data_IF_081657385365
#
_entry.id   IF_081657385365
#
_cell.length_a   1.000
_cell.length_b   1.000
_cell.length_c   1.000
_cell.angle_alpha   90.00
_cell.angle_beta   90.00
_cell.angle_gamma   90.00
#
_symmetry.space_group_name_H-M   'P 1'
#
loop_
_entity.id
_entity.type
_entity.pdbx_description
1 polymer ?
#
# COMPACT_ATOMS: atom_id res chain seq x y z
N UNK A 1 46.38 -65.52 -0.25
CA UNK A 1 45.46 -65.31 -1.26
C UNK A 1 46.38 -63.91 -1.95
N UNK A 2 47.16 -63.94 -2.81
CA UNK A 2 47.42 -62.76 -3.54
C UNK A 2 46.41 -62.55 -4.56
N UNK A 3 45.74 -61.28 -5.13
CA UNK A 3 44.60 -61.00 -6.38
C UNK A 3 45.41 -60.51 -6.84
N UNK A 4 45.97 -60.85 -8.14
CA UNK A 4 46.18 -60.03 -9.60
C UNK A 4 45.59 -59.07 -9.59
N UNK A 5 45.69 -57.88 -9.46
CA UNK A 5 45.21 -57.04 -10.07
C UNK A 5 45.36 -57.05 -11.54
N UNK A 6 44.28 -56.80 -12.30
CA UNK A 6 44.55 -56.66 -14.32
C UNK A 6 44.94 -55.51 -14.21
N UNK A 7 45.50 -55.27 -16.03
CA UNK A 7 46.36 -54.48 -15.80
C UNK A 7 45.09 -53.36 -16.36
N UNK A 8 43.76 -53.16 -16.66
CA UNK A 8 42.87 -52.56 -16.69
C UNK A 8 42.49 -51.22 -15.66
N UNK A 9 43.08 -51.38 -14.45
CA UNK A 9 42.70 -50.24 -13.50
C UNK A 9 44.27 -49.89 -13.01
N UNK A 10 45.67 -50.14 -13.66
CA UNK A 10 46.22 -49.37 -13.88
C UNK A 10 46.07 -48.08 -15.15
N UNK A 11 45.71 -48.66 -16.16
CA UNK A 11 45.37 -47.53 -17.28
C UNK A 11 43.92 -46.49 -16.80
N UNK A 12 42.63 -47.08 -15.94
CA UNK A 12 42.13 -46.07 -15.62
C UNK A 12 42.50 -45.21 -14.51
N UNK A 13 43.64 -45.51 -13.81
CA UNK A 13 44.32 -44.72 -12.82
C UNK A 13 45.67 -43.45 -13.77
N UNK A 14 45.93 -43.90 -14.34
CA UNK A 14 46.74 -43.14 -15.52
C UNK A 14 45.53 -42.12 -15.96
N UNK A 15 44.90 -42.77 -16.75
CA UNK A 15 43.67 -41.69 -17.65
C UNK A 15 42.51 -40.65 -16.36
N UNK A 16 42.54 -40.95 -15.49
CA UNK A 16 42.11 -39.97 -14.21
C UNK A 16 43.35 -39.36 -13.84
N UNK A 17 44.70 -39.09 -13.60
CA UNK A 17 45.49 -38.59 -13.57
C UNK A 17 46.16 -37.25 -14.57
N UNK A 18 46.12 -37.64 -16.36
CA UNK A 18 45.91 -36.77 -16.81
C UNK A 18 44.82 -36.80 -17.15
N UNK A 19 43.27 -36.49 -16.83
CA UNK A 19 42.65 -35.56 -17.15
C UNK A 19 42.58 -34.34 -15.79
N UNK A 20 43.27 -34.55 -14.72
CA UNK A 20 43.72 -33.79 -13.44
C UNK A 20 45.12 -32.73 -14.00
N UNK A 21 45.84 -33.52 -14.54
CA UNK A 21 47.26 -32.67 -14.82
C UNK A 21 47.54 -32.13 -15.56
N UNK A 22 46.77 -32.00 -17.01
CA UNK A 22 46.56 -31.77 -18.52
C UNK A 22 46.15 -29.86 -18.06
N UNK A 23 44.70 -29.96 -17.57
CA UNK A 23 44.01 -28.66 -17.00
C UNK A 23 45.02 -27.87 -16.08
N UNK A 24 45.71 -28.56 -15.08
CA UNK A 24 46.94 -27.53 -14.20
C UNK A 24 47.90 -27.09 -14.91
N UNK A 25 48.84 -27.62 -15.43
CA UNK A 25 49.46 -27.25 -16.57
C UNK A 25 49.10 -26.28 -17.51
N UNK A 26 48.11 -26.33 -18.04
CA UNK A 26 48.09 -25.24 -19.09
C UNK A 26 47.59 -23.91 -18.33
N UNK A 27 46.94 -24.07 -17.40
CA UNK A 27 46.39 -23.01 -15.90
C UNK A 27 48.03 -22.18 -15.56
N UNK A 28 48.47 -23.15 -14.91
CA UNK A 28 50.00 -23.12 -14.36
C UNK A 28 51.23 -21.37 -15.22
N UNK A 29 51.26 -21.74 -16.71
CA UNK A 29 51.96 -20.74 -16.65
C UNK A 29 51.10 -19.79 -17.26
N UNK A 30 50.15 -19.76 -17.14
CA UNK A 30 48.81 -17.79 -17.13
C UNK A 30 48.83 -17.24 -15.45
N UNK A 31 49.57 -17.85 -14.96
CA UNK A 31 48.98 -17.53 -13.73
C UNK A 31 50.05 -16.91 -12.81
N UNK A 32 51.52 -16.36 -13.55
CA UNK A 32 52.27 -15.73 -13.69
C UNK A 32 52.88 -14.64 -14.13
N UNK A 33 52.14 -13.71 -14.79
CA UNK A 33 52.27 -12.56 -15.55
C UNK A 33 50.97 -11.66 -15.45
N UNK A 34 50.62 -11.00 -14.37
CA UNK A 34 50.22 -9.82 -13.63
C UNK A 34 50.98 -8.58 -14.61
N UNK A 35 50.15 -7.91 -15.50
CA UNK A 35 50.82 -6.57 -16.43
C UNK A 35 50.64 -5.27 -14.86
N UNK A 36 52.26 -5.07 -15.04
CA UNK A 36 53.01 -4.00 -14.67
C UNK A 36 51.76 -2.82 -15.01
N UNK A 37 50.63 -2.37 -14.32
CA UNK A 37 50.10 -0.90 -15.05
C UNK A 37 51.33 0.03 -14.04
N UNK A 38 51.83 0.64 -14.90
CA UNK A 38 52.64 2.31 -14.39
C UNK A 38 51.73 2.84 -13.13
N UNK A 39 52.26 2.78 -11.93
CA UNK A 39 51.94 3.55 -10.80
C UNK A 39 51.40 5.25 -11.56
N UNK A 40 50.23 5.52 -11.91
CA UNK A 40 49.73 7.04 -11.71
C UNK A 40 49.57 6.86 -10.02
N UNK A 41 49.62 7.98 -9.56
CA UNK A 41 50.24 8.35 -8.06
C UNK A 41 48.47 8.44 -8.01
N UNK A 42 48.03 7.40 -7.31
CA UNK A 42 46.53 7.96 -6.67
C UNK A 42 46.14 9.25 -6.40
N UNK A 43 45.53 9.94 -7.49
CA UNK A 43 44.87 11.04 -7.46
C UNK A 43 43.36 11.09 -6.27
N UNK A 44 43.41 11.48 -5.48
CA UNK A 44 42.32 11.00 -4.01
C UNK A 44 41.15 11.11 -4.84
N UNK A 45 40.62 10.10 -5.62
CA UNK A 45 39.35 10.53 -5.80
C UNK A 45 38.46 10.32 -4.19
N UNK A 46 38.11 11.63 -4.19
CA UNK A 46 37.20 11.55 -3.27
C UNK A 46 36.51 10.27 -3.23
N UNK A 47 35.66 9.40 -2.66
CA UNK A 47 34.89 8.48 -1.94
C UNK A 47 34.21 8.99 -1.94
N UNK A 48 33.48 9.47 -2.67
CA UNK A 48 32.12 10.28 -2.30
C UNK A 48 31.39 9.00 -1.43
N UNK A 49 31.16 8.84 -0.44
CA UNK A 49 30.63 8.48 0.72
C UNK A 49 29.15 8.14 -0.29
N UNK A 50 28.71 7.06 -0.33
CA UNK A 50 27.00 6.86 -0.35
C UNK A 50 26.67 7.69 0.78
N UNK A 51 26.87 8.35 1.20
CA UNK A 51 26.26 9.43 2.22
C UNK A 51 24.72 8.62 2.17
N UNK A 52 24.13 7.40 3.11
CA UNK A 52 23.26 8.53 3.93
C UNK A 52 22.44 9.24 3.90
N UNK A 53 21.68 9.39 2.57
CA UNK A 53 20.57 10.12 2.77
C UNK A 53 19.22 9.50 2.99
N UNK A 54 19.73 8.54 3.98
CA UNK A 54 18.82 7.89 5.17
C UNK A 54 17.81 9.27 5.60
N UNK A 55 16.49 9.38 4.90
CA UNK A 55 15.91 10.40 5.19
C UNK A 55 15.81 10.53 6.76
N UNK A 56 16.66 12.12 7.27
CA UNK A 56 16.55 12.39 8.71
C UNK A 56 15.32 12.78 9.22
N UNK A 57 14.12 12.66 8.50
CA UNK A 57 12.83 12.53 9.11
C UNK A 57 12.44 11.55 8.93
N UNK A 58 12.38 10.98 10.59
CA UNK A 58 11.41 9.75 10.99
C UNK A 58 10.23 10.69 11.30
N UNK A 59 9.18 9.92 11.05
CA UNK A 59 7.97 9.56 11.64
C UNK A 59 7.82 8.98 12.93
N UNK A 60 7.20 9.83 13.82
CA UNK A 60 6.58 9.18 14.97
C UNK A 60 4.83 8.56 14.70
N UNK A 61 5.03 7.52 14.87
CA UNK A 61 3.75 6.90 15.05
C UNK A 61 3.66 6.46 16.48
N UNK A 62 2.40 6.49 16.83
CA UNK A 62 1.23 5.92 18.19
C UNK A 62 1.14 4.82 17.59
N UNK A 63 1.90 3.71 18.69
CA UNK A 63 1.50 2.37 18.98
C UNK A 63 0.08 2.07 19.60
N UNK A 64 -0.80 1.57 19.32
CA UNK A 64 -2.13 2.14 20.43
C UNK A 64 -2.18 0.42 21.46
N UNK A 65 -1.32 -0.37 20.81
CA UNK A 65 -1.54 -1.47 22.16
C UNK A 65 -0.48 -1.28 23.03
N UNK A 66 0.93 -0.28 22.91
CA UNK A 66 2.15 -0.38 23.56
C UNK A 66 1.98 1.23 24.15
N UNK A 67 1.00 1.62 23.82
CA UNK A 67 0.60 3.22 24.39
C UNK A 67 1.92 4.29 24.20
N UNK A 68 2.47 3.88 23.39
CA UNK A 68 4.55 4.64 23.06
C UNK A 68 4.27 4.88 21.43
N UNK A 69 5.01 6.24 21.58
CA UNK A 69 5.71 6.91 20.52
C UNK A 69 6.86 6.23 19.59
N UNK A 70 6.68 5.87 18.43
CA UNK A 70 7.73 5.27 17.77
C UNK A 70 8.51 5.89 16.66
N UNK A 71 9.53 6.63 16.76
CA UNK A 71 10.28 7.29 15.33
C UNK A 71 10.99 6.11 14.70
N UNK A 72 9.72 6.34 12.97
CA UNK A 72 10.06 5.33 12.39
C UNK A 72 11.32 5.87 11.03
N UNK A 73 12.33 5.50 10.78
CA UNK A 73 12.58 6.16 9.25
C UNK A 73 11.48 6.31 8.05
N UNK A 74 11.35 7.65 7.79
CA UNK A 74 10.40 7.54 6.74
C UNK A 74 10.17 6.28 5.53
N UNK A 75 11.20 5.91 4.99
CA UNK A 75 11.15 4.92 3.92
C UNK A 75 10.44 3.26 4.55
N UNK A 76 10.87 3.49 5.55
CA UNK A 76 10.45 1.97 6.59
C UNK A 76 9.69 2.22 7.17
N UNK A 77 8.69 3.70 7.65
CA UNK A 77 7.19 3.27 7.22
C UNK A 77 6.57 3.43 6.31
N UNK A 78 7.14 3.95 4.92
CA UNK A 78 6.13 3.70 4.11
C UNK A 78 6.36 1.90 3.66
N UNK A 79 7.39 1.49 3.93
CA UNK A 79 7.37 0.08 3.76
C UNK A 79 6.00 -0.63 4.54
N UNK A 80 6.30 -0.56 5.58
CA UNK A 80 5.41 -1.52 6.73
C UNK A 80 3.30 -0.76 6.07
N UNK A 81 3.39 0.48 5.80
CA UNK A 81 2.52 1.03 5.41
C UNK A 81 1.59 -0.08 4.24
N UNK A 82 3.11 0.01 3.03
CA UNK A 82 2.07 -0.30 1.69
C UNK A 82 2.22 -1.98 1.83
N UNK A 83 2.63 -2.91 2.61
CA UNK A 83 3.05 -3.89 2.93
C UNK A 83 1.55 -4.46 4.23
N UNK A 84 0.92 -3.73 4.49
CA UNK A 84 -0.23 -3.32 5.57
C UNK A 84 -1.54 -3.55 4.53
N UNK A 85 -1.65 -2.93 3.63
CA UNK A 85 -2.69 -1.86 3.02
C UNK A 85 -2.73 -2.91 1.67
N UNK A 86 -1.89 -3.43 0.78
CA UNK A 86 -1.50 -3.70 -0.61
C UNK A 86 -1.52 -5.13 -0.28
N UNK A 87 -2.10 -5.94 -1.11
CA UNK A 87 -1.74 -7.26 -1.01
C UNK A 87 -0.17 -7.18 -1.93
N UNK A 88 0.64 -8.08 -1.14
CA UNK A 88 1.52 -8.10 -1.89
C UNK A 88 2.37 -8.43 -3.02
N UNK A 89 1.46 -9.28 -3.54
CA UNK A 89 1.30 -10.03 -4.94
C UNK A 89 0.54 -8.94 -6.20
N UNK A 90 0.04 -8.04 -5.54
CA UNK A 90 -0.02 -7.37 -6.51
C UNK A 90 0.70 -6.79 -7.69
N UNK A 91 0.47 -6.09 -9.25
CA UNK A 91 1.80 -5.65 -9.56
C UNK A 91 2.68 -4.64 -8.63
N UNK A 92 3.68 -4.34 -9.97
CA UNK A 92 4.82 -3.69 -9.43
C UNK A 92 4.43 -2.45 -9.48
N UNK A 93 3.43 -1.59 -10.71
CA UNK A 93 3.59 -0.46 -10.64
C UNK A 93 2.48 -0.12 -9.55
N UNK A 94 1.46 -0.82 -9.29
CA UNK A 94 0.47 -0.38 -8.45
C UNK A 94 1.08 -0.40 -7.01
N UNK A 95 2.07 -1.48 -6.71
CA UNK A 95 2.66 -0.81 -5.28
C UNK A 95 3.61 0.14 -5.24
N UNK A 96 4.07 0.72 -6.33
CA UNK A 96 4.64 1.65 -6.93
C UNK A 96 3.99 2.82 -6.33
N UNK A 97 2.16 2.97 -6.88
CA UNK A 97 1.45 4.39 -7.10
C UNK A 97 0.76 3.85 -5.03
N UNK A 98 0.68 2.85 -4.87
CA UNK A 98 0.12 2.85 -3.22
C UNK A 98 1.48 3.57 -2.57
N UNK A 99 3.17 3.19 -2.80
CA UNK A 99 4.08 3.65 -2.07
C UNK A 99 4.29 4.84 -2.26
N UNK A 100 3.73 6.13 -3.39
CA UNK A 100 3.87 7.60 -3.63
C UNK A 100 2.32 7.87 -2.86
N UNK A 101 1.15 7.24 -2.87
CA UNK A 101 0.37 7.43 -1.92
C UNK A 101 0.35 7.49 -0.42
N UNK A 102 1.13 6.60 -0.06
CA UNK A 102 1.35 6.10 1.22
C UNK A 102 2.38 7.34 1.61
N UNK A 103 3.44 7.93 1.25
CA UNK A 103 4.53 8.68 1.39
C UNK A 103 3.89 10.51 1.71
N UNK A 104 3.28 10.95 0.72
CA UNK A 104 2.12 12.02 0.54
C UNK A 104 1.34 12.26 1.53
N UNK A 105 0.57 11.05 2.05
CA UNK A 105 -0.26 10.92 3.14
C UNK A 105 0.91 11.78 4.37
N UNK A 106 1.42 10.68 4.55
CA UNK A 106 2.48 11.08 5.93
C UNK A 106 3.29 12.78 5.63
N UNK A 107 3.50 12.64 4.50
CA UNK A 107 4.55 14.19 4.19
C UNK A 107 3.29 14.77 4.69
N UNK A 108 2.12 14.91 4.26
CA UNK A 108 1.16 15.71 4.54
C UNK A 108 0.79 16.32 6.10
N UNK A 109 0.60 15.13 6.25
CA UNK A 109 0.27 14.68 8.13
C UNK A 109 1.74 15.41 9.04
N UNK A 110 2.65 15.87 8.65
CA UNK A 110 3.96 16.39 8.91
C UNK A 110 4.19 17.89 8.77
N UNK A 111 3.63 18.17 7.82
CA UNK A 111 3.50 19.64 7.61
C UNK A 111 2.59 20.25 7.84
N UNK A 112 1.03 19.82 8.35
CA UNK A 112 0.13 19.85 8.87
C UNK A 112 -0.25 19.27 10.63
N UNK A 113 0.68 20.08 11.30
CA UNK A 113 0.61 19.16 12.77
C UNK A 113 -0.58 19.66 13.72
N UNK A 114 -1.57 20.76 12.74
CA UNK A 114 -2.20 21.35 13.62
C UNK A 114 -3.72 20.10 13.19
N UNK A 115 -3.85 19.09 12.31
CA UNK A 115 -5.16 18.42 12.18
C UNK A 115 -4.67 17.16 12.46
N UNK A 116 -3.51 16.90 13.39
CA UNK A 116 -3.64 15.32 14.12
C UNK A 116 -3.46 15.81 15.88
N UNK A 117 -4.48 15.55 16.12
CA UNK A 117 -4.78 15.71 18.16
C UNK A 117 -4.39 14.26 18.09
N UNK A 118 -3.30 14.06 18.33
CA UNK A 118 -2.24 12.57 19.04
C UNK A 118 -1.90 12.76 19.89
N UNK A 119 -1.66 11.71 21.14
CA UNK A 119 -1.20 11.45 22.29
C UNK A 119 0.65 11.45 21.80
N UNK A 120 1.01 12.80 22.40
CA UNK A 120 2.95 12.65 22.54
C UNK A 120 3.45 12.86 20.94
N UNK A 121 2.12 14.09 20.37
CA UNK A 121 3.07 14.82 19.52
C UNK A 121 2.87 13.81 18.07
N UNK A 122 2.22 12.59 18.07
CA UNK A 122 2.22 12.00 17.11
C UNK A 122 1.60 11.88 15.68
N UNK A 123 1.95 11.82 14.69
CA UNK A 123 1.56 12.46 13.49
C UNK A 123 0.05 11.33 12.80
N UNK A 124 0.83 9.80 13.14
CA UNK A 124 0.09 8.29 12.88
C UNK A 124 -0.21 8.01 13.72
N UNK A 125 -1.46 7.25 13.98
CA UNK A 125 -1.69 6.21 14.87
C UNK A 125 -1.38 4.33 13.91
N UNK A 126 -1.08 3.67 14.71
CA UNK A 126 -1.42 1.85 13.70
C UNK A 126 -2.37 1.93 13.76
N UNK A 127 -3.91 2.81 13.72
CA UNK A 127 -5.00 2.40 13.84
C UNK A 127 -5.54 3.18 12.42
N UNK A 128 -6.94 2.61 12.40
CA UNK A 128 -7.97 2.40 11.05
C UNK A 128 -8.20 4.02 10.49
N UNK A 129 -7.70 5.01 10.86
CA UNK A 129 -8.06 6.35 10.93
C UNK A 129 -7.77 6.83 9.04
N UNK A 130 -6.49 6.32 8.79
CA UNK A 130 -6.40 6.37 7.02
C UNK A 130 -5.04 5.19 6.59
N UNK A 131 -4.01 4.87 7.43
CA UNK A 131 -3.24 3.85 7.02
C UNK A 131 -3.28 2.48 8.44
N UNK A 132 -3.20 1.67 7.80
CA UNK A 132 -2.98 0.47 8.84
C UNK A 132 -1.27 0.16 9.03
N UNK A 133 -0.75 -0.03 9.38
CA UNK A 133 0.32 -0.28 10.24
C UNK A 133 1.49 -1.54 10.95
N UNK A 134 1.43 -2.76 10.15
CA UNK A 134 1.15 -4.10 10.97
C UNK A 134 2.76 -4.10 11.66
N UNK A 135 3.20 -4.68 12.79
CA UNK A 135 4.61 -4.99 13.29
C UNK A 135 4.91 -5.60 12.04
N UNK A 136 6.24 -6.19 12.49
CA UNK A 136 7.34 -6.80 11.37
C UNK A 136 6.53 -8.35 11.68
N UNK A 137 6.51 -8.70 12.82
CA UNK A 137 5.95 -10.00 13.39
C UNK A 137 4.62 -10.60 13.08
N UNK A 138 3.77 -9.62 13.37
CA UNK A 138 2.48 -9.96 12.55
C UNK A 138 2.68 -9.92 10.70
N UNK A 139 3.46 -9.20 10.04
CA UNK A 139 3.59 -9.87 8.56
C UNK A 139 3.87 -11.16 8.25
N UNK A 140 5.42 -11.25 9.24
CA UNK A 140 6.09 -12.73 9.53
C UNK A 140 4.70 -13.73 9.84
N UNK A 141 4.38 -13.62 10.68
CA UNK A 141 3.30 -14.75 10.59
C UNK A 141 1.95 -14.54 9.98
N UNK A 142 2.08 -13.43 9.22
CA UNK A 142 0.79 -13.45 8.17
C UNK A 142 1.61 -14.03 6.21
N UNK A 143 2.77 -13.91 6.31
CA UNK A 143 2.80 -14.28 4.99
C UNK A 143 3.64 -15.72 5.37
N UNK A 144 4.40 -16.00 6.17
CA UNK A 144 5.40 -17.45 6.68
C UNK A 144 6.84 -17.44 6.18
N UNK A 145 6.31 -18.60 5.03
CA UNK A 145 7.46 -18.58 3.98
C UNK A 145 7.93 -17.98 2.66
N UNK A 146 6.72 -17.11 3.04
CA UNK A 146 6.44 -15.95 1.92
C UNK A 146 7.09 -14.56 1.66
N UNK A 147 7.69 -14.48 3.38
CA UNK A 147 7.81 -13.25 4.08
C UNK A 147 8.87 -12.23 2.99
N UNK A 148 10.25 -13.10 3.19
CA UNK A 148 11.12 -12.47 2.08
C UNK A 148 11.13 -12.26 1.19
N UNK A 149 10.20 -12.94 0.46
CA UNK A 149 9.82 -12.87 -1.07
C UNK A 149 9.04 -11.67 -1.21
N UNK A 150 8.24 -11.24 -0.44
CA UNK A 150 6.80 -10.31 -0.64
C UNK A 150 7.66 -9.10 -0.02
N UNK A 151 8.27 -9.06 1.39
CA UNK A 151 8.98 -7.66 1.53
C UNK A 151 9.77 -7.19 0.96
N UNK A 152 10.89 -8.57 -0.16
CA UNK A 152 11.80 -7.89 -0.96
C UNK A 152 11.08 -6.95 -2.18
N UNK A 153 9.88 -7.45 -2.76
CA UNK A 153 8.89 -7.27 -4.05
C UNK A 153 8.56 -5.99 -3.11
N UNK A 154 8.10 -5.64 -2.61
CA UNK A 154 7.85 -4.36 -1.68
C UNK A 154 8.80 -3.08 -1.41
N UNK A 155 10.10 -3.58 -0.97
CA UNK A 155 11.03 -2.66 -0.92
C UNK A 155 11.41 -2.21 -2.14
N UNK A 156 11.57 -3.37 -3.29
CA UNK A 156 11.78 -2.09 -4.41
C UNK A 156 10.94 -1.59 -5.05
N UNK A 157 9.57 -1.74 -4.54
CA UNK A 157 8.59 -0.52 -5.48
C UNK A 157 8.82 0.81 -4.65
N UNK A 158 9.10 1.20 -2.68
CA UNK A 158 9.28 1.79 -1.80
C UNK A 158 10.39 2.84 -2.65
N UNK A 159 11.72 1.81 -2.41
CA UNK A 159 12.81 2.14 -3.45
C UNK A 159 12.75 2.62 -4.77
N UNK A 160 12.10 2.22 -5.80
CA UNK A 160 11.99 2.67 -6.98
C UNK A 160 11.21 4.30 -6.83
N UNK A 161 10.35 4.61 -6.18
CA UNK A 161 9.68 6.11 -5.60
C UNK A 161 9.90 6.79 -4.89
N UNK A 162 11.52 6.32 -4.39
CA UNK A 162 11.96 7.22 -2.80
C UNK A 162 12.15 8.56 -3.24
N UNK A 163 11.49 9.49 -2.15
CA UNK A 163 11.50 10.67 -2.00
C UNK A 163 10.25 11.43 -3.20
N UNK A 164 9.67 10.61 -3.65
CA UNK A 164 8.77 11.32 -4.79
C UNK A 164 7.56 11.19 -3.88
N UNK A 165 6.89 12.48 -3.59
CA UNK A 165 5.12 12.62 -3.15
C UNK A 165 4.34 13.19 -4.43
N UNK A 166 2.74 13.19 -4.17
CA UNK A 166 2.32 13.69 -4.92
C UNK A 166 1.96 15.25 -4.75
N UNK A 167 1.57 16.12 -5.18
CA UNK A 167 1.46 17.63 -4.94
C UNK A 167 0.56 18.17 -5.63
N UNK A 168 -0.67 19.46 -5.29
CA UNK A 168 -1.56 20.21 -5.77
C UNK A 168 -1.10 21.15 -5.13
N UNK A 169 -0.40 22.42 -6.37
CA UNK A 169 -0.48 23.92 -6.01
C UNK A 169 0.94 23.89 -5.21
N UNK A 170 1.52 23.08 -5.24
CA UNK A 170 2.74 22.56 -4.56
C UNK A 170 2.82 21.99 -3.34
N UNK A 171 1.96 21.75 -2.76
CA UNK A 171 1.23 21.41 -1.32
C UNK A 171 0.71 19.94 -1.39
N UNK A 172 1.40 19.04 -0.97
CA UNK A 172 1.26 17.61 -0.35
C UNK A 172 -0.39 17.37 -0.68
N UNK A 173 -0.85 16.51 -1.43
CA UNK A 173 -2.36 16.74 -1.48
C UNK A 173 -3.02 15.45 -0.45
N UNK A 174 -4.00 15.47 -0.01
CA UNK A 174 -4.64 14.86 0.71
C UNK A 174 -4.98 13.31 0.18
N UNK A 175 -3.82 12.84 0.12
CA UNK A 175 -3.58 11.26 -1.46
C UNK A 175 -4.72 10.00 -0.28
N UNK A 176 -5.69 10.05 -0.37
CA UNK A 176 -7.08 9.19 0.16
C UNK A 176 -6.88 7.90 -0.83
N UNK A 177 -6.81 6.73 -0.37
CA UNK A 177 -7.13 5.74 -1.04
C UNK A 177 -8.07 4.49 -0.70
N UNK A 178 -8.70 3.49 -1.05
CA UNK A 178 -9.44 2.02 -0.70
C UNK A 178 -9.32 1.17 -1.59
N UNK A 179 -9.78 -0.02 -0.85
CA UNK A 179 -9.65 -1.36 -1.41
C UNK A 179 -9.95 -1.49 -2.91
N UNK A 180 -12.18 -1.32 -2.87
CA UNK A 180 -12.12 -1.52 -4.30
C UNK A 180 -13.33 -0.57 -4.30
N UNK A 181 -13.85 -0.31 -5.83
CA UNK A 181 -14.67 0.52 -6.08
C UNK A 181 -15.77 -0.05 -6.70
N UNK A 182 -16.81 0.17 -6.42
CA UNK A 182 -18.35 0.32 -6.96
C UNK A 182 -18.34 0.16 -8.90
N UNK A 183 -16.86 0.53 -9.30
CA UNK A 183 -17.10 0.90 -10.85
C UNK A 183 -16.65 2.24 -11.35
N UNK A 184 -16.85 3.20 -9.62
CA UNK A 184 -16.82 4.57 -9.96
C UNK A 184 -15.87 4.94 -8.75
N UNK A 185 -15.43 6.18 -8.34
CA UNK A 185 -14.82 6.80 -7.41
C UNK A 185 -15.52 7.90 -7.08
N UNK A 186 -15.59 8.25 -5.51
CA UNK A 186 -16.41 9.08 -5.19
C UNK A 186 -15.67 10.99 -5.25
N UNK A 187 -16.19 11.98 -5.37
CA UNK A 187 -16.04 12.81 -4.97
C UNK A 187 -15.83 13.54 -3.46
N UNK A 188 -14.51 13.83 -3.29
CA UNK A 188 -14.54 14.07 -1.57
C UNK A 188 -15.43 14.53 -1.40
N UNK A 189 -16.33 14.95 -1.10
CA UNK A 189 -17.40 16.52 -0.74
C UNK A 189 -18.69 15.66 -0.72
N UNK A 190 -18.83 14.50 -1.35
CA UNK A 190 -20.00 13.53 -1.12
C UNK A 190 -19.80 12.66 0.53
N UNK A 191 -18.71 12.24 -0.09
CA UNK A 191 -17.81 11.44 1.71
C UNK A 191 -17.80 12.38 2.77
N UNK A 192 -16.85 13.05 2.66
CA UNK A 192 -16.31 14.09 3.94
C UNK A 192 -16.86 15.25 3.89
N UNK A 193 -17.66 16.03 2.97
CA UNK A 193 -18.10 17.81 3.15
C UNK A 193 -17.18 18.49 2.53
N UNK A 194 -15.86 17.83 2.56
CA UNK A 194 -14.75 18.96 2.51
C UNK A 194 -14.32 18.46 0.28
N UNK A 195 -14.36 19.73 -0.18
CA UNK A 195 -14.07 19.57 -1.31
C UNK A 195 -12.60 19.59 -1.65
N UNK A 196 -12.09 18.40 -2.25
CA UNK A 196 -10.38 18.54 -3.04
C UNK A 196 -10.28 18.57 -4.53
N UNK A 197 -9.99 19.31 -5.14
CA UNK A 197 -9.89 19.56 -6.53
C UNK A 197 -9.57 18.59 -7.33
N UNK A 198 -8.37 17.87 -6.18
CA UNK A 198 -7.99 16.38 -7.22
C UNK A 198 -8.52 15.24 -6.87
N UNK A 199 -9.27 15.31 -5.83
CA UNK A 199 -10.24 14.20 -5.51
C UNK A 199 -11.75 13.93 -6.02
N UNK A 200 -11.54 14.06 -7.37
CA UNK A 200 -12.69 13.81 -8.08
C UNK A 200 -13.83 12.56 -8.52
N UNK A 201 -15.03 12.01 -8.90
CA UNK A 201 -14.96 10.80 -9.17
C UNK A 201 -14.78 10.34 -11.03
N UNK A 202 -13.98 9.21 -10.95
CA UNK A 202 -13.46 8.73 -11.64
C UNK A 202 -14.39 7.22 -12.04
N UNK A 203 -14.24 7.32 -13.70
CA UNK A 203 -14.36 5.21 -13.89
C UNK A 203 -13.36 4.73 -13.12
N UNK A 204 -13.87 3.45 -12.65
CA UNK A 204 -12.80 2.49 -12.06
C UNK A 204 -13.35 1.18 -12.53
N UNK A 205 -13.38 1.17 -14.31
CA UNK A 205 -14.03 -0.49 -14.46
C UNK A 205 -13.09 -1.75 -14.20
N UNK A 206 -11.99 -1.44 -14.09
CA UNK A 206 -11.24 -2.88 -13.54
C UNK A 206 -11.60 -3.69 -12.33
N UNK A 207 -12.12 -2.92 -11.06
CA UNK A 207 -12.95 -3.14 -9.80
C UNK A 207 -14.03 -4.23 -9.89
N UNK A 208 -14.70 -4.42 -11.17
CA UNK A 208 -16.19 -5.26 -11.35
C UNK A 208 -15.82 -6.54 -11.28
N UNK A 209 -14.25 -7.06 -11.60
CA UNK A 209 -14.42 -8.50 -11.81
C UNK A 209 -13.31 -8.83 -10.68
N UNK A 210 -12.84 -8.45 -9.64
CA UNK A 210 -12.58 -8.43 -8.59
C UNK A 210 -12.91 -9.32 -7.30
N UNK A 211 -12.27 -10.04 -6.79
CA UNK A 211 -12.60 -11.20 -5.58
C UNK A 211 -13.43 -10.06 -4.39
N UNK A 212 -13.15 -8.86 -4.15
CA UNK A 212 -13.74 -7.25 -3.15
C UNK A 212 -14.91 -6.93 -3.98
N UNK A 213 -15.24 -7.12 -5.20
CA UNK A 213 -16.28 -6.00 -5.73
C UNK A 213 -18.08 -6.11 -4.80
N UNK A 214 -18.21 -7.89 -4.67
CA UNK A 214 -19.58 -7.87 -3.93
C UNK A 214 -19.22 -8.34 -2.44
N UNK A 215 -20.29 -8.41 -1.50
CA UNK A 215 -20.22 -8.76 -0.43
C UNK A 215 -21.69 -9.27 0.17
N UNK A 216 -21.86 -10.01 0.39
CA UNK A 216 -23.14 -10.36 1.37
C UNK A 216 -23.12 -10.03 3.04
N UNK A 217 -23.75 -9.52 3.83
CA UNK A 217 -23.84 -9.46 5.24
C UNK A 217 -24.68 -9.85 5.87
N UNK A 218 -25.28 -10.74 6.72
CA UNK A 218 -26.26 -11.13 7.50
C UNK A 218 -25.78 -10.47 9.03
N UNK A 219 -26.92 -9.60 9.29
CA UNK A 219 -27.42 -8.78 9.91
C UNK A 219 -28.77 -8.85 11.13
N UNK A 220 -28.95 -9.50 12.26
CA UNK A 220 -29.62 -9.62 12.93
C UNK A 220 -30.79 -8.16 12.54
N UNK A 221 -32.15 -8.57 12.64
CA UNK A 221 -33.17 -7.71 12.21
C UNK A 221 -32.69 -6.17 13.50
N UNK A 222 -32.76 -7.27 14.76
CA UNK A 222 -33.00 -5.91 15.93
C UNK A 222 -31.89 -5.41 16.09
N UNK A 223 -30.72 -5.64 15.33
CA UNK A 223 -29.30 -4.89 15.30
C UNK A 223 -29.89 -3.92 14.60
N UNK A 224 -29.92 -3.95 13.69
CA UNK A 224 -30.18 -2.96 12.15
C UNK A 224 -31.26 -2.09 12.72
N UNK A 225 -32.39 -2.12 13.67
CA UNK A 225 -33.12 -1.24 14.00
C UNK A 225 -33.46 -0.06 15.28
N UNK A 226 -32.17 -0.87 15.99
CA UNK A 226 -31.73 -0.46 17.61
C UNK A 226 -30.22 0.70 16.55
N UNK A 227 -29.48 0.06 15.76
CA UNK A 227 -28.14 0.73 15.40
C UNK A 227 -29.19 2.32 13.99
N UNK A 228 -30.18 2.00 13.83
CA UNK A 228 -30.51 2.88 12.63
C UNK A 228 -31.81 3.95 13.48
N UNK A 229 -32.29 2.97 14.81
CA UNK A 229 -33.59 4.04 15.33
C UNK A 229 -34.78 3.70 14.67
N UNK A 230 -35.24 2.85 13.79
CA UNK A 230 -36.25 2.79 13.03
C UNK A 230 -36.94 1.48 13.07
N UNK A 231 -37.70 1.30 12.84
CA UNK A 231 -39.52 -0.09 13.06
C UNK A 231 -39.05 -0.40 11.51
N UNK A 232 -38.99 -1.63 11.55
CA UNK A 232 -38.88 -2.61 9.56
C UNK A 232 -40.01 -3.15 10.00
N UNK A 233 -40.96 -2.79 9.09
CA UNK A 233 -42.40 -4.18 8.98
C UNK A 233 -42.72 -4.99 8.01
N UNK A 234 -41.27 -4.87 7.09
CA UNK A 234 -41.55 -6.07 6.14
C UNK A 234 -41.16 -6.87 6.09
N UNK A 235 -41.04 -8.61 5.17
CA UNK A 235 -40.41 -9.12 4.46
C UNK A 235 -39.67 -8.99 2.96
N UNK A 236 -38.77 -8.45 2.68
CA UNK A 236 -38.51 -8.34 1.22
C UNK A 236 -37.31 -6.70 1.46
N UNK A 237 -37.21 -5.84 0.24
CA UNK A 237 -36.80 -5.07 0.09
C UNK A 237 -36.74 -4.00 1.02
N UNK A 238 -35.89 -3.96 2.00
CA UNK A 238 -35.79 -2.05 2.83
C UNK A 238 -35.09 -1.51 2.74
N UNK A 239 -35.65 0.13 2.75
CA UNK A 239 -35.07 1.08 2.13
C UNK A 239 -35.42 1.62 0.76
N UNK A 240 -35.94 2.73 0.71
CA UNK A 240 -35.71 3.25 -0.51
C UNK A 240 -34.58 4.43 -0.75
N UNK A 241 -33.50 4.54 -1.73
CA UNK A 241 -32.79 5.11 -2.08
C UNK A 241 -33.23 6.37 -3.38
N UNK A 242 -33.36 7.32 -2.68
CA UNK A 242 -33.86 8.88 -3.11
C UNK A 242 -32.98 9.65 -3.58
N UNK A 243 -31.51 9.50 -3.64
CA UNK A 243 -30.21 10.01 -4.59
C UNK A 243 -29.12 9.40 -4.30
N UNK A 244 -28.31 9.27 -5.45
CA UNK A 244 -27.02 8.94 -5.60
C UNK A 244 -25.74 10.10 -5.96
N UNK A 245 -24.71 9.59 -5.34
CA UNK A 245 -23.79 10.37 -5.95
C UNK A 245 -23.26 10.20 -7.64
N UNK A 246 -22.31 10.83 -7.92
CA UNK A 246 -21.81 11.24 -9.30
C UNK A 246 -20.63 9.62 -9.47
N UNK A 247 -20.61 8.89 -8.46
CA UNK A 247 -19.67 7.74 -8.09
C UNK A 247 -20.86 6.78 -7.59
N UNK A 248 -21.85 7.06 -7.96
CA UNK A 248 -23.42 6.12 -7.87
C UNK A 248 -23.34 5.12 -6.55
N UNK A 249 -22.75 5.73 -5.43
CA UNK A 249 -23.18 5.48 -3.57
C UNK A 249 -24.32 6.08 -3.52
N UNK A 250 -24.75 5.95 -2.26
CA UNK A 250 -26.07 6.12 -1.83
C UNK A 250 -26.19 7.77 -0.99
N UNK A 251 -26.45 8.59 -1.88
CA UNK A 251 -26.17 9.94 -1.61
C UNK A 251 -27.41 10.39 0.05
N UNK A 252 -28.45 9.77 -0.39
CA UNK A 252 -29.55 9.54 0.64
C UNK A 252 -30.55 8.03 0.33
N UNK A 253 -30.96 7.68 1.49
CA UNK A 253 -32.20 6.70 1.73
C UNK A 253 -32.38 6.55 2.83
N UNK A 254 -34.39 6.19 2.74
CA UNK A 254 -35.29 6.30 3.67
C UNK A 254 -35.41 5.01 4.31
N UNK A 255 -34.92 5.01 5.44
CA UNK A 255 -35.34 3.61 5.52
C UNK A 255 -36.12 3.33 7.23
N UNK A 256 -37.34 2.87 7.06
CA UNK A 256 -38.43 2.64 8.19
C UNK A 256 -38.96 4.81 8.59
N UNK A 257 -39.78 4.72 7.65
CA UNK A 257 -40.07 6.60 7.58
C UNK A 257 -38.57 7.54 7.91
N UNK A 258 -37.72 6.92 8.08
CA UNK A 258 -36.39 8.22 8.52
C UNK A 258 -35.33 8.28 7.40
N UNK A 259 -35.12 9.33 6.94
CA UNK A 259 -33.56 9.42 6.12
C UNK A 259 -32.96 9.37 6.04
N UNK A 260 -31.62 8.96 5.91
CA UNK A 260 -30.65 8.49 5.67
C UNK A 260 -29.07 9.19 5.03
N UNK A 261 -28.03 9.14 5.30
CA UNK A 261 -27.32 9.34 4.24
C UNK A 261 -26.31 8.02 4.37
N UNK A 262 -26.04 7.55 2.90
CA UNK A 262 -25.35 6.14 2.59
C UNK A 262 -24.39 5.54 3.59
N UNK A 263 -23.61 6.84 3.86
CA UNK A 263 -22.56 7.07 4.84
C UNK A 263 -22.91 6.26 5.98
N UNK A 264 -23.99 7.00 6.68
CA UNK A 264 -24.05 6.70 8.13
C UNK A 264 -24.81 5.51 8.28
N UNK A 265 -25.58 5.11 7.60
CA UNK A 265 -25.84 3.68 7.61
C UNK A 265 -24.63 2.69 6.90
N UNK A 266 -24.18 2.86 6.31
CA UNK A 266 -22.82 2.13 6.49
C UNK A 266 -22.04 2.14 7.54
N UNK A 267 -21.48 2.91 8.15
CA UNK A 267 -21.07 3.06 9.45
C UNK A 267 -21.74 2.61 10.87
N UNK A 268 -22.75 3.13 10.61
CA UNK A 268 -24.24 2.20 11.99
C UNK A 268 -23.72 1.11 11.54
N UNK A 269 -23.80 0.50 10.58
CA UNK A 269 -23.99 -1.28 10.32
C UNK A 269 -22.71 -1.66 10.07
N UNK A 270 -21.75 -1.26 9.77
CA UNK A 270 -20.19 -1.99 9.42
C UNK A 270 -20.40 -2.52 8.70
N UNK A 271 -20.97 -1.79 7.20
CA UNK A 271 -20.68 -2.07 5.70
C UNK A 271 -19.62 -2.01 5.22
N UNK A 272 -19.07 -2.82 3.96
CA UNK A 272 -18.24 -2.47 3.32
C UNK A 272 -17.84 -1.74 2.91
N UNK A 273 -19.27 -0.68 2.05
CA UNK A 273 -19.21 0.15 0.97
C UNK A 273 -20.68 1.03 1.52
N UNK A 274 -20.79 2.00 1.25
CA UNK A 274 -22.22 2.67 0.95
C UNK A 274 -22.87 3.06 -0.48
N UNK A 275 -22.81 1.98 -1.05
CA UNK A 275 -23.60 1.46 -2.28
C UNK A 275 -23.81 -0.44 -1.66
N UNK A 276 -25.18 -0.17 -1.66
CA UNK A 276 -25.85 -1.32 -1.04
C UNK A 276 -27.35 -1.54 -1.44
N UNK A 277 -27.87 -2.83 -1.25
CA UNK A 277 -29.22 -2.71 -0.87
C UNK A 277 -29.33 -3.67 0.34
N UNK A 278 -30.52 -3.69 1.16
CA UNK A 278 -31.01 -3.67 2.02
C UNK A 278 -32.17 -5.10 1.71
N UNK A 279 -32.05 -5.80 2.58
CA UNK A 279 -33.44 -7.13 2.43
C UNK A 279 -33.61 -8.07 3.58
N UNK A 280 -34.95 -7.61 4.16
CA UNK A 280 -35.09 -8.56 5.26
C UNK A 280 -35.27 -9.87 4.84
N UNK A 281 -35.15 -10.83 5.57
CA UNK A 281 -35.63 -12.47 5.97
C UNK A 281 -35.72 -12.95 6.73
N UNK A 282 -37.03 -12.67 7.18
CA UNK A 282 -37.64 -13.04 8.73
C UNK A 282 -37.17 -12.23 9.91
N UNK A 283 -35.76 -13.01 11.14
CA UNK A 283 -35.46 -11.73 11.60
C UNK A 283 -34.10 -11.28 11.64
N UNK A 284 -33.78 -11.45 9.91
CA UNK A 284 -32.27 -11.04 9.65
C UNK A 284 -32.51 -10.10 8.53
N UNK A 285 -31.64 -8.98 8.38
CA UNK A 285 -31.18 -8.36 7.08
C UNK A 285 -29.90 -8.68 6.35
N UNK A 286 -30.42 -8.93 4.96
CA UNK A 286 -29.32 -9.18 4.06
C UNK A 286 -29.25 -7.65 3.78
N UNK A 287 -27.52 -7.25 4.17
CA UNK A 287 -27.02 -6.15 3.04
C UNK A 287 -25.67 -7.08 1.91
N UNK A 288 -26.40 -6.38 0.49
CA UNK A 288 -25.46 -7.02 -0.48
C UNK A 288 -24.94 -5.36 -0.70
N UNK A 289 -23.04 -5.48 -0.92
CA UNK A 289 -22.76 -4.23 -0.98
C UNK A 289 -22.12 -4.20 -2.11
N UNK A 290 -21.50 -2.87 -2.75
CA UNK A 290 -20.39 -2.85 -3.66
C UNK A 290 -19.68 -2.01 -3.31
N UNK A 291 -18.54 -2.47 -3.82
CA UNK A 291 -17.07 -2.14 -3.53
C UNK A 291 -16.62 -2.21 -1.78
N UNK A 292 -15.65 -2.08 -1.43
CA UNK A 292 -14.92 -1.99 -0.52
C UNK A 292 -14.20 -0.53 0.42
N UNK A 293 -14.51 -0.37 1.21
CA UNK A 293 -13.92 1.37 1.57
C UNK A 293 -14.91 2.67 1.32
N UNK A 294 -14.61 3.58 1.40
CA UNK A 294 -14.77 5.19 1.48
C UNK A 294 -15.53 5.75 0.25
N UNK A 295 -14.49 4.73 -1.16
CA UNK A 295 -14.62 5.28 -2.38
C UNK A 295 -13.67 6.50 -3.01
N UNK A 296 -12.87 7.57 -2.01
CA UNK A 296 -12.45 9.00 -2.51
C UNK A 296 -11.15 8.73 -2.92
N UNK A 297 -10.50 8.82 -3.97
CA UNK A 297 -8.97 8.71 -4.25
C UNK A 297 -8.63 7.49 -5.12
N UNK A 298 -7.44 7.01 -4.94
CA UNK A 298 -7.03 5.58 -5.58
C UNK A 298 -7.96 4.45 -4.98
N UNK A 299 -8.19 4.05 -6.01
CA UNK A 299 -8.88 2.13 -5.84
C UNK A 299 -7.65 1.29 -5.98
N UNK A 300 -7.26 0.45 -5.63
CA UNK A 300 -6.20 -0.48 -4.66
C UNK A 300 -6.47 -1.37 -5.89
N UNK A 301 -7.21 -2.29 -6.25
CA UNK A 301 -7.22 -2.81 -7.33
C UNK A 301 -7.73 -2.57 -8.36
N UNK A 302 -8.21 -1.34 -9.06
CA UNK A 302 -8.49 -0.65 -9.79
C UNK A 302 -7.02 -0.20 -10.45
N UNK A 303 -5.97 0.30 -9.54
CA UNK A 303 -4.47 0.63 -9.80
C UNK A 303 -3.96 -0.87 -9.75
N UNK A 304 -4.58 -1.73 -9.82
CA UNK A 304 -3.48 -3.27 -9.98
C UNK A 304 -4.29 -3.63 -11.47
N UNK A 305 -5.68 -3.55 -11.71
CA UNK A 305 -5.94 -3.64 -12.96
C UNK A 305 -5.10 -2.60 -14.01
N UNK A 306 -5.42 -1.14 -13.62
CA UNK A 306 -4.54 -0.15 -14.82
C UNK A 306 -2.74 -0.62 -15.15
N UNK A 307 -2.23 -1.35 -14.30
CA UNK A 307 -1.03 -1.93 -14.22
C UNK A 307 -0.77 -2.97 -14.86
N UNK A 308 -1.73 -4.30 -14.94
CA UNK A 308 -1.93 -5.41 -16.08
C UNK A 308 -1.89 -4.72 -17.07
N UNK A 309 -3.30 -3.44 -17.19
CA UNK A 309 -3.08 -3.20 -18.74
C UNK A 309 -1.58 -2.32 -18.82
N UNK A 310 -0.77 -2.13 -18.42
CA UNK A 310 0.53 -2.21 -18.74
C UNK A 310 0.81 -0.23 -18.34
N UNK A 311 -0.06 0.36 -17.25
CA UNK A 311 0.18 1.25 -16.84
C UNK A 311 1.41 1.39 -15.99
N UNK A 312 2.36 2.62 -15.79
CA UNK A 312 3.00 2.47 -15.10
C UNK A 312 2.23 3.20 -13.68
N UNK A 313 2.97 3.70 -12.81
CA UNK A 313 2.61 4.31 -11.21
C UNK A 313 2.44 5.35 -11.59
N UNK A 314 2.86 6.01 -12.35
CA UNK A 314 2.53 7.87 -12.96
C UNK A 314 1.34 8.02 -13.44
N UNK A 315 0.73 7.09 -14.19
CA UNK A 315 -0.07 7.03 -15.19
C UNK A 315 -1.32 6.58 -14.29
N UNK A 316 -1.10 5.91 -13.15
CA UNK A 316 -2.05 5.47 -12.28
C UNK A 316 -2.58 6.38 -11.19
N UNK A 317 -1.62 7.05 -10.83
CA UNK A 317 -2.15 8.23 -9.74
C UNK A 317 -2.33 9.43 -10.31
N UNK A 318 -2.11 10.19 -11.58
CA UNK A 318 -3.07 10.53 -12.32
C UNK A 318 -3.72 10.60 -12.72
N UNK A 319 -4.43 9.37 -12.91
CA UNK A 319 -5.61 9.17 -13.31
C UNK A 319 -6.36 9.45 -11.97
N UNK A 320 -6.41 8.70 -10.93
CA UNK A 320 -7.21 8.92 -9.67
C UNK A 320 -6.77 10.25 -9.15
N UNK A 321 -6.01 11.11 -9.19
CA UNK A 321 -5.69 12.20 -8.33
C UNK A 321 -6.00 13.21 -9.98
N UNK A 322 -6.73 13.97 -9.76
CA UNK A 322 -6.63 15.19 -10.95
C UNK A 322 -5.63 16.35 -10.93
N UNK A 323 -4.95 16.53 -11.82
CA UNK A 323 -4.43 18.13 -11.69
C UNK A 323 -2.83 17.75 -10.90
N UNK A 324 -2.67 16.73 -10.27
CA UNK A 324 -1.57 16.54 -9.38
C UNK A 324 0.14 16.20 -10.30
N UNK A 325 1.11 17.06 -9.62
CA UNK A 325 2.34 16.78 -9.90
C UNK A 325 2.52 15.86 -9.39
N UNK A 326 3.95 15.02 -9.54
CA UNK A 326 5.07 14.57 -8.87
C UNK A 326 6.14 14.80 -8.48
N UNK A 327 6.47 15.55 -7.70
CA UNK A 327 7.84 16.08 -7.07
C UNK A 327 8.46 15.55 -5.71
N UNK A 328 9.77 15.69 -6.03
CA UNK A 328 10.64 15.48 -4.92
C UNK A 328 10.24 16.16 -3.68
N UNK A 329 10.23 15.34 -2.53
CA UNK A 329 10.10 15.41 -1.12
C UNK A 329 11.01 16.06 -0.76
N UNK A 330 11.18 17.63 -0.31
CA UNK A 330 11.92 18.32 0.78
C UNK A 330 11.75 18.80 1.75
N UNK A 331 11.84 17.54 3.01
CA UNK A 331 10.79 18.00 3.97
C UNK A 331 11.54 19.70 4.49
N UNK A 332 11.14 20.62 5.17
CA UNK A 332 11.56 21.76 5.31
C UNK A 332 11.93 21.69 7.03
N UNK A 333 13.37 21.48 7.09
CA UNK A 333 13.90 21.33 8.45
C UNK A 333 13.11 22.37 9.37
N UNK A 334 12.51 22.03 10.49
CA UNK A 334 12.23 23.43 11.42
C UNK A 334 13.69 23.81 11.85
N UNK A 335 12.83 25.12 11.28
CA UNK A 335 13.99 26.84 11.84
C UNK A 335 13.54 26.40 13.50
N UNK A 336 14.71 25.86 14.04
CA UNK A 336 13.92 26.28 15.83
C UNK A 336 14.20 27.70 16.13
N UNK A 337 12.95 28.12 16.15
CA UNK A 337 12.85 29.69 16.70
C UNK A 337 13.53 29.46 18.17
N UNK A 338 14.60 29.54 18.16
CA UNK A 338 15.34 29.91 19.61
C UNK A 338 14.89 31.49 19.53
N UNK A 339 13.95 31.56 20.26
CA UNK A 339 13.31 32.49 21.20
C UNK A 339 14.17 32.60 22.36
N UNK A 340 15.47 33.96 22.36
CA UNK A 340 16.23 34.04 23.01
C UNK A 340 15.50 34.67 24.43
#
# INVERSE_FOLDING_TARGET
MFIRLKPISFYLSIFVLVLVLIPALVVLPYSSKAPQLLEAKPKKMQQKSVETLSSTLAVPVYRTVEEKVEKVPLEDYVKGVVASEMPADFEMEALKAQALTARTYIARMLANKKDVNLPGGAAVTDSILYQVYKSDDELKKLWGSDYEKKMQKITKAVAATRGDILTYDGQPIFASFFSTSNGYTENSEDYWGTKYPYLKSVKSPWDKNTPKFSQKQEIPLLEVESKLGVGIKDNGLIGKVTNRTEGNRIASITIGGKTFKGKDVREKLGLRSSDFTLTRKGNKVIADTKGFGHGVGMSQYGANGMAKDGKNYKEIVKYYYKGIAITAYHPQEEQSTVKK
#
